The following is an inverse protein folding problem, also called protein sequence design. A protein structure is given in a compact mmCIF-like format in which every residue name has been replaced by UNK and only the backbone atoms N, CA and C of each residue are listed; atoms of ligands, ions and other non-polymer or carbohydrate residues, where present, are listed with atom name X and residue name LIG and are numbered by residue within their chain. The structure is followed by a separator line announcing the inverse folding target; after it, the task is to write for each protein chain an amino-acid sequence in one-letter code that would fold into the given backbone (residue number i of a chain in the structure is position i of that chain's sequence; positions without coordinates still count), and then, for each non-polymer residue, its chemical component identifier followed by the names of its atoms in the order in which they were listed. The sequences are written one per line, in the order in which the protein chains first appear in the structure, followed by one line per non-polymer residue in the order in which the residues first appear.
data_IF_196718283596
#
_entry.id   IF_196718283596
#
_cell.length_a   1.000
_cell.length_b   1.000
_cell.length_c   1.000
_cell.angle_alpha   90.00
_cell.angle_beta   90.00
_cell.angle_gamma   90.00
#
_symmetry.space_group_name_H-M   'P 1'
#
loop_
_entity.id
_entity.type
_entity.pdbx_description
1 polymer ?
#
# COMPACT_ATOMS: atom_id res chain seq x y z
N UNK A 1 -2.78 -1.34 0.66
CA UNK A 1 -3.90 -0.51 1.28
C UNK A 1 -3.43 -0.10 2.66
N UNK A 2 -3.08 0.67 3.35
CA UNK A 2 -2.98 1.13 4.82
C UNK A 2 -4.28 -0.05 5.63
N UNK A 3 -4.03 0.40 6.77
CA UNK A 3 -4.80 -0.16 7.74
C UNK A 3 -5.80 0.59 7.82
N UNK A 4 -7.29 -0.05 7.81
CA UNK A 4 -8.23 0.79 7.91
C UNK A 4 -8.62 1.92 9.19
N UNK A 5 -7.54 2.00 10.15
CA UNK A 5 -7.84 3.33 11.25
C UNK A 5 -6.65 4.29 10.32
N UNK A 6 -5.64 3.95 10.14
CA UNK A 6 -4.74 4.79 9.46
C UNK A 6 -5.01 5.34 8.65
N UNK A 7 -5.91 4.65 7.20
CA UNK A 7 -7.08 5.71 6.23
C UNK A 7 -8.01 6.35 7.02
N UNK A 8 -8.91 5.98 7.92
CA UNK A 8 -9.70 6.91 8.36
C UNK A 8 -9.01 7.85 9.17
N UNK A 9 -7.86 8.06 9.43
CA UNK A 9 -7.44 9.13 10.11
C UNK A 9 -6.91 10.31 8.92
N UNK A 10 -6.21 9.85 8.00
CA UNK A 10 -5.65 10.75 6.93
C UNK A 10 -7.10 11.19 5.95
N UNK A 11 -8.29 10.45 6.15
CA UNK A 11 -9.61 10.55 5.29
C UNK A 11 -10.12 11.70 6.02
N UNK A 12 -9.88 12.02 7.45
CA UNK A 12 -10.53 12.95 8.32
C UNK A 12 -9.47 13.98 8.20
N UNK A 13 -7.97 13.92 7.98
CA UNK A 13 -7.63 14.90 8.01
C UNK A 13 -7.61 15.83 6.67
N UNK A 14 -7.87 15.27 5.61
CA UNK A 14 -8.17 15.79 4.35
C UNK A 14 -9.52 16.76 4.64
N UNK A 15 -10.53 16.91 5.74
CA UNK A 15 -11.74 17.50 5.73
C UNK A 15 -12.33 16.33 5.14
N UNK A 16 -12.74 15.13 4.68
CA UNK A 16 -13.78 14.55 4.20
C UNK A 16 -14.66 13.83 4.92
N UNK A 17 -16.00 13.63 4.63
CA UNK A 17 -16.67 13.26 6.12
C UNK A 17 -16.83 11.29 6.06
N UNK A 18 -16.33 11.31 7.00
CA UNK A 18 -16.31 9.69 7.63
C UNK A 18 -17.52 9.31 7.95
N UNK A 19 -18.24 8.89 7.01
CA UNK A 19 -19.33 7.73 7.61
C UNK A 19 -19.55 6.50 7.74
N UNK A 20 -20.11 5.57 8.60
CA UNK A 20 -20.53 4.30 8.75
C UNK A 20 -20.10 3.37 7.62
N UNK A 21 -21.00 4.17 6.54
CA UNK A 21 -20.73 3.23 5.47
C UNK A 21 -19.45 3.03 4.24
N UNK A 22 -18.45 4.42 4.72
CA UNK A 22 -17.18 4.55 4.12
C UNK A 22 -16.26 3.77 5.03
N UNK A 23 -16.36 3.66 6.10
CA UNK A 23 -15.53 3.02 6.84
C UNK A 23 -15.65 1.36 6.81
N UNK A 24 -17.09 0.74 6.84
CA UNK A 24 -17.21 -0.65 6.02
C UNK A 24 -16.16 -0.71 4.68
N UNK A 25 -16.39 0.15 3.93
CA UNK A 25 -15.48 0.03 2.56
C UNK A 25 -14.32 -0.13 2.56
N UNK A 26 -13.62 0.82 3.56
CA UNK A 26 -12.18 0.70 3.60
C UNK A 26 -11.97 -0.64 4.53
N UNK A 27 -12.65 -1.23 5.15
CA UNK A 27 -12.41 -2.53 5.65
C UNK A 27 -12.40 -3.49 4.53
N UNK A 28 -13.66 -3.44 3.67
CA UNK A 28 -13.42 -4.45 2.76
C UNK A 28 -12.38 -4.66 1.69
N UNK A 29 -11.77 -2.93 1.25
CA UNK A 29 -11.07 -3.05 0.47
C UNK A 29 -9.57 -3.21 0.86
N UNK A 30 -9.45 -3.29 2.52
CA UNK A 30 -8.09 -3.44 3.35
C UNK A 30 -7.96 -5.45 2.70
N UNK A 31 -8.44 -5.92 3.21
CA UNK A 31 -8.51 -7.33 2.77
C UNK A 31 -8.69 -7.55 1.61
N UNK A 32 -9.17 -7.40 0.29
CA UNK A 32 -9.44 -7.52 -0.22
C UNK A 32 -8.09 -7.58 -1.67
N UNK A 33 -7.81 -9.34 -2.28
CA UNK A 33 -6.74 -9.77 -3.07
C UNK A 33 -7.45 -9.96 -4.78
N UNK A 34 -8.69 -9.54 -4.72
CA UNK A 34 -9.39 -10.19 -5.89
C UNK A 34 -9.41 -8.64 -6.68
N UNK A 35 -9.26 -7.73 -6.46
CA UNK A 35 -9.26 -6.61 -7.26
C UNK A 35 -10.83 -6.27 -7.76
N UNK A 36 -12.17 -5.89 -6.81
CA UNK A 36 -12.91 -5.68 -6.70
C UNK A 36 -13.52 -4.82 -7.80
N UNK A 37 -14.27 -5.27 -8.66
CA UNK A 37 -15.01 -3.67 -9.18
C UNK A 37 -16.01 -3.45 -8.21
N UNK A 38 -16.69 -2.06 -8.59
CA UNK A 38 -17.57 -0.81 -7.36
C UNK A 38 -18.49 -2.23 -7.26
N UNK A 39 -19.19 -2.80 -8.87
CA UNK A 39 -20.23 -3.55 -8.45
C UNK A 39 -20.18 -4.44 -7.42
N UNK A 40 -18.98 -5.35 -7.86
CA UNK A 40 -18.82 -6.55 -6.64
C UNK A 40 -18.65 -6.28 -5.53
N UNK A 41 -17.84 -4.90 -5.10
CA UNK A 41 -18.05 -4.42 -4.13
C UNK A 41 -19.52 -3.88 -3.41
N UNK A 42 -20.15 -3.27 -4.17
CA UNK A 42 -21.57 -2.90 -3.56
C UNK A 42 -21.88 -3.69 -3.19
N UNK A 43 -22.49 -4.91 -3.89
CA UNK A 43 -22.94 -6.34 -3.63
C UNK A 43 -22.66 -7.06 -2.71
N UNK A 44 -21.35 -6.50 -1.65
CA UNK A 44 -20.85 -7.45 -0.45
C UNK A 44 -21.22 -6.50 0.67
N UNK A 45 -20.97 -5.21 0.09
CA UNK A 45 -21.41 -3.85 1.53
C UNK A 45 -22.83 -3.96 1.32
N UNK A 46 -23.61 -4.01 0.76
CA UNK A 46 -25.18 -4.03 0.86
C UNK A 46 -25.76 -5.08 1.47
N UNK A 47 -24.86 -6.22 1.09
CA UNK A 47 -25.33 -7.18 2.67
C UNK A 47 -24.88 -6.96 3.96
N UNK A 48 -23.65 -5.99 3.92
CA UNK A 48 -23.48 -5.88 6.01
C UNK A 48 -24.04 -4.62 5.92
N UNK A 49 -24.78 -3.84 4.92
CA UNK A 49 -25.36 -2.77 5.48
C UNK A 49 -26.18 -2.00 4.47
N UNK A 50 -27.56 -2.51 4.84
CA UNK A 50 -28.47 -1.84 3.80
C UNK A 50 -28.85 -0.80 3.78
N UNK A 51 -28.60 -0.05 2.48
CA UNK A 51 -28.99 1.50 2.35
C UNK A 51 -27.39 2.48 2.27
N UNK A 52 -26.70 1.65 2.13
CA UNK A 52 -25.53 1.89 1.33
C UNK A 52 -26.04 2.01 -0.09
N UNK A 53 -25.62 3.46 -1.09
CA UNK A 53 -25.56 2.98 -2.79
C UNK A 53 -24.48 2.87 -3.02
N UNK A 54 -24.72 2.81 -4.61
CA UNK A 54 -23.80 2.30 -5.52
C UNK A 54 -22.69 3.89 -5.37
N UNK A 55 -23.76 5.11 -5.34
CA UNK A 55 -23.08 5.99 -5.39
C UNK A 55 -22.09 6.23 -4.50
N UNK A 56 -22.24 5.61 -3.82
CA UNK A 56 -21.39 6.16 -2.26
C UNK A 56 -20.36 5.34 -2.23
N UNK A 57 -20.38 3.85 -3.21
CA UNK A 57 -18.85 2.79 -3.21
C UNK A 57 -18.41 3.80 -4.28
N UNK A 58 -18.65 3.80 -5.25
CA UNK A 58 -17.57 5.13 -6.41
C UNK A 58 -17.24 6.16 -5.34
N UNK A 59 -17.83 6.64 -5.13
CA UNK A 59 -17.25 8.00 -4.67
C UNK A 59 -16.33 7.76 -3.86
N UNK A 60 -16.44 6.80 -2.73
CA UNK A 60 -15.55 6.64 -1.77
C UNK A 60 -14.27 5.55 -2.56
N UNK A 61 -13.91 4.79 -3.46
CA UNK A 61 -13.39 4.59 -4.56
C UNK A 61 -12.20 5.62 -5.09
N UNK A 62 -12.96 6.64 -5.96
CA UNK A 62 -12.19 7.67 -6.24
C UNK A 62 -11.77 8.18 -5.12
N UNK A 63 -11.93 8.89 -4.36
CA UNK A 63 -11.69 9.49 -3.12
C UNK A 63 -10.47 8.69 -2.38
N UNK A 64 -10.43 6.97 -2.25
CA UNK A 64 -9.32 6.29 -2.03
C UNK A 64 -8.21 6.43 -3.18
N UNK A 65 -8.54 6.41 -4.45
CA UNK A 65 -7.58 6.96 -5.23
C UNK A 65 -6.71 7.99 -5.16
N UNK A 66 -7.59 9.34 -5.26
CA UNK A 66 -7.04 10.39 -4.99
C UNK A 66 -5.90 10.19 -3.30
N UNK A 67 -6.33 9.75 -2.71
CA UNK A 67 -5.68 9.37 -1.37
C UNK A 67 -3.99 8.85 -1.83
N UNK A 68 -4.40 7.92 -2.72
CA UNK A 68 -2.96 6.61 -3.36
C UNK A 68 -3.31 5.55 -2.20
N UNK A 69 -4.46 5.48 -2.14
CA UNK A 69 -4.19 4.23 -0.93
C UNK A 69 -5.58 3.33 -1.69
N UNK A 70 -5.60 3.07 -3.17
CA UNK A 70 -5.82 2.05 -4.23
C UNK A 70 -5.84 2.84 -5.54
N UNK A 71 -5.29 1.56 -6.68
CA UNK A 71 -5.05 2.22 -7.78
C UNK A 71 -6.20 1.48 -8.71
N UNK A 72 -6.35 2.03 -9.79
CA UNK A 72 -7.42 1.68 -10.65
C UNK A 72 -6.55 1.32 -12.19
N UNK A 73 -7.20 -0.05 -12.29
CA UNK A 73 -7.18 -0.93 -13.12
C UNK A 73 -8.21 -0.71 -14.36
N UNK A 74 -7.47 -0.90 -15.62
CA UNK A 74 -8.55 -1.04 -16.94
C UNK A 74 -7.87 -2.44 -17.48
N UNK A 75 -9.02 -3.02 -17.10
CA UNK A 75 -9.60 -4.56 -17.83
C UNK A 75 -10.15 -4.37 -19.12
N UNK A 76 -9.88 -5.41 -20.34
CA UNK A 76 -10.45 -5.95 -20.95
C UNK A 76 -11.87 -5.87 -21.25
N UNK A 77 -12.66 -5.21 -22.27
CA UNK A 77 -14.58 -5.28 -21.52
C UNK A 77 -14.50 -4.02 -21.31
N UNK A 78 -13.55 -3.14 -21.07
CA UNK A 78 -14.24 -2.08 -20.34
C UNK A 78 -14.30 -1.82 -19.15
N UNK A 79 -14.25 -2.90 -18.09
CA UNK A 79 -14.24 -3.11 -16.78
C UNK A 79 -13.23 -2.07 -16.09
N UNK A 80 -13.71 -1.82 -14.80
CA UNK A 80 -12.58 -1.45 -13.91
C UNK A 80 -12.67 -1.64 -12.61
N UNK A 81 -11.11 -2.24 -12.03
CA UNK A 81 -11.17 -2.58 -10.93
C UNK A 81 -9.93 -1.77 -10.03
N UNK A 82 -10.51 -1.67 -8.54
CA UNK A 82 -9.59 -1.25 -7.94
C UNK A 82 -8.82 -1.93 -6.71
N UNK A 83 -7.81 -1.97 -7.21
CA UNK A 83 -6.39 -2.45 -6.38
C UNK A 83 -5.96 -2.10 -5.00
N UNK A 84 -6.33 -2.44 -4.26
CA UNK A 84 -5.52 -2.24 -2.77
C UNK A 84 -4.39 -2.11 -2.36
N UNK A 85 -3.41 -2.91 -3.43
CA UNK A 85 -2.08 -2.78 -3.12
C UNK A 85 -1.52 -1.89 -4.16
N UNK A 86 -0.90 -0.66 -3.27
CA UNK A 86 0.06 0.18 -3.42
C UNK A 86 1.34 0.30 -3.92
N UNK A 87 1.74 -1.41 -3.81
CA UNK A 87 2.85 -1.53 -3.79
C UNK A 87 3.24 -1.32 -6.00
N UNK A 88 4.97 -1.41 -5.95
CA UNK A 88 5.01 -1.66 -7.45
C UNK A 88 4.44 -3.26 -7.82
N UNK A 89 3.93 -3.34 -8.79
CA UNK A 89 3.50 -4.81 -9.08
C UNK A 89 2.80 -4.52 -10.51
N UNK A 90 2.45 -6.19 -11.04
CA UNK A 90 1.85 -5.51 -12.74
C UNK A 90 0.82 -7.28 -12.75
N UNK A 91 0.19 -7.20 -13.56
CA UNK A 91 -1.06 -8.00 -13.48
C UNK A 91 -0.96 -9.36 -14.27
N UNK A 92 -1.47 -10.10 -14.10
CA UNK A 92 -2.07 -11.29 -14.84
C UNK A 92 -3.00 -11.80 -15.18
N UNK A 93 -3.42 -11.80 -15.71
CA UNK A 93 -5.52 -11.60 -16.48
C UNK A 93 -6.15 -13.00 -16.86
N UNK A 94 -6.36 -13.91 -16.59
CA UNK A 94 -7.18 -15.30 -16.76
C UNK A 94 -8.37 -14.79 -17.73
N UNK A 95 -8.13 -15.14 -19.07
CA UNK A 95 -8.52 -14.52 -20.07
C UNK A 95 -10.26 -15.75 -20.40
N UNK A 96 -9.96 -16.86 -19.18
CA UNK A 96 -11.37 -17.56 -19.13
C UNK A 96 -12.63 -16.78 -18.09
N UNK A 97 -11.66 -16.91 -17.24
CA UNK A 97 -12.62 -16.45 -15.70
C UNK A 97 -12.30 -15.18 -15.28
N UNK A 98 -11.42 -14.42 -16.08
CA UNK A 98 -10.98 -13.08 -15.66
C UNK A 98 -10.33 -12.41 -14.28
N UNK A 99 -9.98 -13.70 -13.22
CA UNK A 99 -9.33 -13.10 -12.54
C UNK A 99 -8.07 -12.68 -12.41
N UNK A 100 -7.57 -12.19 -11.44
CA UNK A 100 -6.39 -11.50 -11.60
C UNK A 100 -5.34 -11.78 -10.68
N UNK A 101 -3.76 -11.40 -10.90
CA UNK A 101 -2.80 -12.26 -10.31
C UNK A 101 -1.88 -11.43 -10.22
N UNK A 102 -1.07 -10.78 -9.23
CA UNK A 102 0.01 -9.75 -8.46
C UNK A 102 1.11 -10.32 -8.95
N UNK A 103 2.00 -9.92 -10.36
CA UNK A 103 2.82 -10.29 -11.10
C UNK A 103 4.36 -9.35 -10.48
N UNK A 104 5.36 -9.74 -9.48
CA UNK A 104 6.65 -9.01 -9.25
C UNK A 104 7.40 -9.28 -10.68
N UNK A 105 7.90 -8.15 -11.51
CA UNK A 105 9.16 -7.55 -12.17
C UNK A 105 10.01 -7.34 -11.79
N UNK A 106 11.71 -7.78 -11.49
CA UNK A 106 12.89 -7.41 -11.66
C UNK A 106 12.61 -6.78 -12.90
N UNK A 107 14.05 -5.84 -12.82
CA UNK A 107 14.37 -4.84 -13.99
C UNK A 107 13.64 -4.16 -15.38
N UNK A 108 12.72 -3.74 -14.09
CA UNK A 108 11.31 -3.02 -15.78
C UNK A 108 12.82 -2.37 -16.30
N UNK A 109 14.11 -1.23 -15.83
CA UNK A 109 14.32 -0.13 -16.63
C UNK A 109 15.11 -0.67 -18.07
N UNK A 110 15.19 -1.76 -17.70
CA UNK A 110 15.77 -2.51 -19.43
C UNK A 110 14.64 -2.42 -20.76
N UNK A 111 13.43 -2.08 -20.27
CA UNK A 111 12.40 -1.83 -21.25
C UNK A 111 12.32 -0.35 -21.24
N UNK A 112 12.64 0.48 -20.15
CA UNK A 112 13.13 2.35 -20.19
C UNK A 112 14.30 2.31 -21.17
N UNK A 113 14.79 1.53 -21.80
CA UNK A 113 16.32 1.51 -22.25
C UNK A 113 16.01 1.22 -23.59
N UNK A 114 14.76 0.78 -24.13
CA UNK A 114 14.11 0.78 -25.65
C UNK A 114 13.19 1.90 -25.82
N UNK A 115 13.32 2.86 -25.12
CA UNK A 115 12.41 4.20 -25.78
C UNK A 115 13.17 5.34 -26.26
N UNK A 116 12.54 5.98 -27.41
CA UNK A 116 13.44 7.02 -27.22
C UNK A 116 14.00 7.90 -27.09
N UNK A 117 14.67 8.42 -26.94
CA UNK A 117 15.91 9.85 -26.43
C UNK A 117 14.52 10.89 -26.37
N UNK A 118 14.37 11.27 -25.10
CA UNK A 118 14.01 12.71 -24.86
C UNK A 118 12.07 12.13 -24.83
N UNK A 119 12.01 10.96 -24.05
CA UNK A 119 10.90 10.05 -24.04
C UNK A 119 10.49 9.98 -22.49
N UNK A 120 9.15 10.71 -22.19
CA UNK A 120 9.16 10.72 -20.35
C UNK A 120 7.98 10.10 -20.05
N UNK A 121 8.32 8.95 -19.76
CA UNK A 121 7.40 7.97 -18.81
C UNK A 121 6.55 8.31 -17.65
N UNK A 122 5.57 8.15 -17.40
CA UNK A 122 4.68 9.11 -16.60
C UNK A 122 4.03 7.31 -15.87
N UNK A 123 3.85 6.22 -16.60
CA UNK A 123 3.74 4.97 -15.49
C UNK A 123 4.08 4.02 -16.56
N UNK A 124 4.41 3.17 -15.99
CA UNK A 124 4.72 1.61 -16.59
C UNK A 124 3.28 0.45 -16.30
N UNK A 125 2.68 -0.31 -17.27
CA UNK A 125 1.98 -1.21 -16.79
C UNK A 125 2.22 -2.19 -17.58
N UNK A 126 2.55 -3.61 -17.10
CA UNK A 126 2.06 -4.55 -17.98
C UNK A 126 1.64 -5.56 -17.80
N UNK A 127 0.61 -6.30 -18.73
CA UNK A 127 -0.51 -6.89 -18.40
C UNK A 127 -0.54 -8.34 -18.96
N UNK A 128 0.21 -9.12 -18.64
CA UNK A 128 0.21 -10.45 -19.19
C UNK A 128 -1.38 -11.35 -19.59
N UNK A 129 -1.88 -11.59 -20.68
CA UNK A 129 -3.13 -12.22 -20.90
C UNK A 129 -3.11 -13.78 -20.83
N UNK A 130 -3.29 -14.55 -20.58
CA UNK A 130 -3.00 -15.88 -19.94
C UNK A 130 -4.49 -17.42 -20.10
N UNK A 131 -3.87 -18.06 -20.16
CA UNK A 131 -4.79 -19.41 -19.20
C UNK A 131 -4.05 -20.33 -18.21
N UNK A 132 -5.06 -20.99 -16.90
CA UNK A 132 -4.70 -21.41 -16.02
C UNK A 132 -4.91 -22.94 -16.45
N UNK A 133 -3.75 -23.55 -16.83
CA UNK A 133 -4.62 -24.90 -17.46
C UNK A 133 -4.39 -25.94 -16.39
N UNK A 134 -6.25 -25.99 -16.07
CA UNK A 134 -6.67 -26.73 -15.12
C UNK A 134 -6.96 -26.14 -13.65
N UNK A 135 -8.30 -26.32 -13.41
CA UNK A 135 -8.53 -25.80 -12.00
C UNK A 135 -7.73 -26.80 -11.10
N UNK A 136 -6.76 -26.42 -10.28
CA UNK A 136 -6.52 -26.13 -9.08
C UNK A 136 -7.53 -25.22 -7.99
N UNK A 137 -8.43 -25.82 -7.40
CA UNK A 137 -8.87 -24.68 -6.39
C UNK A 137 -7.58 -23.76 -5.62
N UNK A 138 -7.97 -22.66 -5.63
CA UNK A 138 -7.51 -21.64 -4.91
C UNK A 138 -5.85 -22.29 -4.11
N UNK A 139 -4.66 -21.53 -4.22
CA UNK A 139 -3.57 -21.15 -3.73
C UNK A 139 -3.47 -20.10 -3.65
N UNK A 140 -3.67 -19.65 -2.34
CA UNK A 140 -2.94 -17.97 -1.84
C UNK A 140 -1.42 -17.65 -2.51
N UNK A 141 -1.89 -16.28 -3.24
CA UNK A 141 -0.37 -15.56 -3.51
C UNK A 141 1.08 -16.31 -2.51
N UNK A 142 2.03 -16.24 -3.40
CA UNK A 142 3.10 -16.49 -2.48
C UNK A 142 3.20 -15.20 -1.35
N UNK A 143 3.33 -15.19 -0.28
CA UNK A 143 3.71 -14.27 0.70
C UNK A 143 5.30 -13.85 0.59
N UNK A 144 5.80 -12.60 0.05
CA UNK A 144 6.58 -12.18 0.07
C UNK A 144 7.33 -11.86 1.80
N UNK A 145 8.53 -13.00 1.78
CA UNK A 145 9.00 -13.06 2.99
C UNK A 145 9.47 -11.38 3.49
N UNK A 146 8.90 -11.03 4.74
CA UNK A 146 8.92 -10.04 5.35
C UNK A 146 10.60 -10.23 6.15
N UNK A 147 11.70 -9.74 5.76
CA UNK A 147 13.10 -10.20 6.40
C UNK A 147 13.26 -9.00 7.56
N UNK A 148 12.82 -9.07 8.73
CA UNK A 148 12.66 -8.51 10.02
C UNK A 148 14.35 -8.25 10.40
N UNK A 149 15.21 -7.48 9.59
CA UNK A 149 16.44 -6.95 10.49
C UNK A 149 16.60 -6.40 11.35
N UNK A 150 16.05 -6.82 12.64
CA UNK A 150 16.48 -5.32 13.58
C UNK A 150 17.32 -5.53 14.08
N UNK A 151 17.88 -4.38 13.72
CA UNK A 151 19.60 -3.95 14.31
C UNK A 151 19.22 -3.86 15.87
N UNK A 152 19.20 -4.50 16.78
CA UNK A 152 19.33 -3.71 17.92
C UNK A 152 20.25 -3.50 18.44
N UNK A 153 20.78 -2.66 19.29
CA UNK A 153 21.88 -1.90 19.71
C UNK A 153 22.83 -2.49 20.55
N UNK A 154 24.16 -3.10 19.85
CA UNK A 154 25.45 -3.82 21.49
C UNK A 154 25.44 -2.54 22.65
N UNK A 155 25.28 -2.92 23.41
CA UNK A 155 26.20 -2.02 24.77
C UNK A 155 27.08 -3.37 25.68
N UNK A 156 28.29 -2.99 25.90
CA UNK A 156 28.77 -3.10 26.43
C UNK A 156 30.04 -4.29 26.42
N UNK A 157 31.27 -4.29 26.03
CA UNK A 157 32.41 -4.01 27.14
C UNK A 157 33.53 -3.86 26.39
N UNK A 158 34.36 -3.59 26.81
CA UNK A 158 36.35 -3.44 26.96
C UNK A 158 36.99 -2.29 27.36
N UNK A 159 37.70 -2.48 28.19
CA UNK A 159 38.46 -1.74 29.65
C UNK A 159 39.69 -0.83 29.04
N UNK A 160 39.84 0.29 30.02
CA UNK A 160 40.86 0.41 30.85
C UNK A 160 41.98 1.41 29.80
N UNK A 161 42.87 2.24 29.66
CA UNK A 161 43.36 2.63 31.27
C UNK A 161 44.20 4.07 31.43
N UNK A 162 44.61 4.75 32.50
CA UNK A 162 45.56 5.41 32.72
C UNK A 162 45.11 6.81 32.49
N UNK A 163 45.49 8.21 32.62
CA UNK A 163 46.18 9.19 34.01
C UNK A 163 47.11 10.01 33.81
N UNK A 164 46.33 11.15 34.13
CA UNK A 164 47.53 12.12 34.73
C UNK A 164 46.68 13.78 34.77
N UNK A 165 46.77 14.73 35.05
CA UNK A 165 47.01 15.20 36.46
C UNK A 165 46.74 16.36 36.66
N UNK A 166 46.99 16.93 38.15
CA UNK A 166 46.54 18.16 38.54
C UNK A 166 45.36 19.51 38.83
N UNK A 167 44.56 19.19 39.79
CA UNK A 167 43.85 20.44 40.47
C UNK A 167 45.26 21.41 40.61
N UNK A 168 44.95 22.58 41.05
CA UNK A 168 43.78 23.36 41.76
C UNK A 168 43.11 24.93 41.71
N UNK A 169 42.13 24.90 42.35
CA UNK A 169 41.55 26.33 43.15
C UNK A 169 40.92 27.54 42.37
N UNK A 170 40.15 27.85 43.09
CA UNK A 170 39.40 28.85 44.32
C UNK A 170 38.62 30.22 43.86
N UNK A 171 37.17 29.96 43.97
CA UNK A 171 36.35 30.88 44.84
C UNK A 171 35.76 32.23 43.94
N UNK A 172 35.11 32.87 43.70
CA UNK A 172 33.93 33.52 45.01
C UNK A 172 32.39 33.82 44.25
N UNK A 173 31.70 33.57 44.36
CA UNK A 173 30.14 34.71 44.97
C UNK A 173 30.40 35.98 44.29
N UNK A 174 29.26 36.12 44.04
CA UNK A 174 28.86 37.61 43.88
C UNK A 174 27.92 37.83 43.23
N UNK A 175 26.55 37.86 43.45
CA UNK A 175 25.61 38.83 44.20
C UNK A 175 25.16 40.09 43.22
N UNK A 176 24.06 40.48 43.36
CA UNK A 176 23.36 42.09 42.86
C UNK A 176 22.89 42.04 41.09
N UNK A 177 22.16 42.47 40.46
CA UNK A 177 21.13 43.00 41.23
C UNK A 177 19.82 42.63 40.21
#
# INVERSE_FOLDING_TARGET
MHAPDIVAAKYREQGRRLTPQRQLLFSLMHDNVTHPTADALFDEASKRMPGISLRTVYQTLDELQEMGEVQLMHCDGGAVRFDPNVDEHHHAVDAETGELFDVYVDNIDSLRAQLPAGFTVENVSIVFHGRLAGKAASAATPRATRNNTTKSPERQQTARAKATKRAPRRTTRGSTK
#
